data_IF_535715581441
#
_entry.id   IF_535715581441
#
_cell.length_a   1.000
_cell.length_b   1.000
_cell.length_c   1.000
_cell.angle_alpha   90.00
_cell.angle_beta   90.00
_cell.angle_gamma   90.00
#
_symmetry.space_group_name_H-M   'P 1'
#
loop_
_entity.id
_entity.type
_entity.pdbx_description
1 polymer ?
#
# COMPACT_ATOMS: atom_id res chain seq x y z
N UNK A 1 -2.80 6.24 1.03
CA UNK A 1 -1.99 5.65 1.63
C UNK A 1 -2.27 6.60 2.99
N UNK A 2 -1.83 5.51 3.92
CA UNK A 2 -1.77 6.34 5.35
C UNK A 2 -0.96 5.87 6.07
N UNK A 3 -0.01 7.03 7.34
CA UNK A 3 1.00 6.23 7.41
C UNK A 3 1.24 7.65 8.71
N UNK A 4 2.46 7.56 9.10
CA UNK A 4 3.33 8.46 10.13
C UNK A 4 3.35 9.72 9.27
N UNK A 5 3.64 9.83 7.90
CA UNK A 5 3.62 11.39 7.69
C UNK A 5 2.36 11.97 7.58
N UNK A 6 1.21 11.18 7.16
CA UNK A 6 -0.06 12.23 7.59
C UNK A 6 -0.49 12.37 9.10
N UNK A 7 0.10 11.96 10.05
CA UNK A 7 0.35 12.45 11.35
C UNK A 7 1.03 13.57 11.48
N UNK A 8 2.34 13.79 10.55
CA UNK A 8 3.03 14.94 11.31
C UNK A 8 2.17 16.12 9.75
N UNK A 9 2.19 15.83 8.74
CA UNK A 9 1.00 16.79 7.82
C UNK A 9 0.38 17.08 9.14
N UNK A 10 -0.74 16.65 9.67
CA UNK A 10 -1.79 17.35 10.45
C UNK A 10 -1.10 18.41 11.45
N UNK A 11 -0.13 17.98 11.96
CA UNK A 11 0.52 18.96 13.26
C UNK A 11 0.97 19.83 12.38
N UNK A 12 1.62 19.77 11.14
CA UNK A 12 2.00 21.48 10.21
C UNK A 12 0.66 21.96 9.91
N UNK A 13 0.47 21.39 9.47
CA UNK A 13 -1.14 22.43 9.06
C UNK A 13 -1.88 23.07 10.00
N UNK A 14 -1.67 22.52 11.43
CA UNK A 14 -2.58 22.80 12.60
C UNK A 14 -1.11 24.37 13.05
N UNK A 15 0.12 24.28 12.73
CA UNK A 15 1.19 25.01 13.41
C UNK A 15 0.81 26.38 12.32
N UNK A 16 0.99 25.95 11.29
CA UNK A 16 0.58 26.99 9.86
C UNK A 16 -0.77 27.70 10.02
N UNK A 17 -1.46 26.97 10.84
CA UNK A 17 -3.22 27.85 10.22
C UNK A 17 -3.28 28.65 11.37
N UNK A 18 -2.69 28.28 13.11
CA UNK A 18 -2.27 29.02 14.33
C UNK A 18 -1.35 30.26 13.75
N UNK A 19 -0.38 30.04 12.93
CA UNK A 19 0.66 31.36 13.18
C UNK A 19 0.04 32.14 12.05
N UNK A 20 -0.69 31.80 10.95
CA UNK A 20 -1.54 32.36 10.63
C UNK A 20 -2.29 33.27 10.54
N UNK A 21 -3.21 32.88 11.69
CA UNK A 21 -3.84 33.31 13.01
C UNK A 21 -3.81 34.72 13.70
N UNK A 22 -2.46 34.39 13.81
CA UNK A 22 -1.60 35.43 15.14
C UNK A 22 -0.76 36.35 13.96
N UNK A 23 -0.12 36.09 12.84
CA UNK A 23 0.77 36.88 12.37
C UNK A 23 0.47 37.45 10.80
N UNK A 24 -0.64 36.95 10.28
CA UNK A 24 -1.26 36.75 9.19
C UNK A 24 -0.42 36.79 7.93
N UNK A 25 0.89 35.18 8.19
CA UNK A 25 1.56 35.04 7.50
C UNK A 25 1.31 33.64 6.95
N UNK A 26 1.07 33.16 5.82
CA UNK A 26 1.31 31.50 5.36
C UNK A 26 2.43 31.07 5.31
N UNK A 27 3.27 30.55 5.77
CA UNK A 27 4.48 29.73 5.95
C UNK A 27 4.07 28.12 5.04
N UNK A 28 3.48 27.88 4.22
CA UNK A 28 2.89 26.62 3.45
C UNK A 28 3.84 27.52 1.96
N UNK A 29 4.34 28.61 1.62
CA UNK A 29 4.72 29.44 0.48
C UNK A 29 6.50 29.31 1.04
N UNK A 30 7.20 29.03 2.00
CA UNK A 30 8.14 28.98 2.51
C UNK A 30 8.95 27.99 2.42
N UNK A 31 9.53 27.32 1.45
CA UNK A 31 9.96 25.95 1.56
C UNK A 31 11.19 25.73 3.06
N UNK A 32 12.09 26.75 3.29
CA UNK A 32 12.77 26.19 4.41
C UNK A 32 11.68 26.55 5.87
N UNK A 33 10.72 27.04 5.82
CA UNK A 33 9.87 26.97 7.10
C UNK A 33 9.45 25.95 7.41
N UNK A 34 8.68 25.19 5.49
CA UNK A 34 7.92 24.27 5.65
C UNK A 34 8.83 22.94 6.50
N UNK A 35 10.23 22.67 5.92
CA UNK A 35 10.76 21.79 6.19
C UNK A 35 11.18 21.79 7.77
N UNK A 36 11.61 22.53 8.43
CA UNK A 36 11.38 22.80 9.54
C UNK A 36 10.53 22.57 10.95
N UNK A 37 9.36 23.05 10.08
CA UNK A 37 8.09 22.73 10.22
C UNK A 37 7.77 21.34 10.49
N UNK A 38 8.30 20.46 9.68
CA UNK A 38 8.17 19.00 9.30
C UNK A 38 8.40 18.50 10.73
N UNK A 39 10.00 18.66 10.55
CA UNK A 39 10.84 18.36 11.87
C UNK A 39 10.58 18.68 12.65
N UNK A 40 9.52 19.65 13.41
CA UNK A 40 9.21 20.18 15.11
C UNK A 40 8.34 19.30 14.64
N UNK A 41 7.51 19.16 13.69
CA UNK A 41 6.05 18.44 14.16
C UNK A 41 6.15 16.43 14.46
N UNK A 42 6.96 16.37 13.68
CA UNK A 42 7.50 14.72 13.97
C UNK A 42 8.36 14.16 15.27
N UNK A 43 9.14 15.96 15.70
CA UNK A 43 9.58 15.92 16.92
C UNK A 43 8.37 15.78 17.75
N UNK A 44 7.62 16.94 18.09
CA UNK A 44 6.29 16.86 19.04
C UNK A 44 5.39 15.32 18.92
N UNK A 45 5.33 14.76 17.84
CA UNK A 45 4.49 13.77 17.69
C UNK A 45 5.21 12.66 18.51
N UNK A 46 6.51 12.58 18.35
CA UNK A 46 7.36 11.65 18.94
C UNK A 46 7.42 11.51 20.94
N UNK A 47 7.79 13.11 20.95
CA UNK A 47 7.69 13.36 22.78
C UNK A 47 6.20 13.00 23.13
N UNK A 48 5.46 13.20 22.11
CA UNK A 48 3.87 13.44 23.21
C UNK A 48 3.25 11.85 23.02
N UNK A 49 4.51 10.77 22.64
CA UNK A 49 4.10 9.60 22.75
C UNK A 49 4.36 9.05 24.46
N UNK A 50 5.17 9.65 25.04
CA UNK A 50 5.76 9.55 26.20
C UNK A 50 5.26 10.75 27.63
N UNK A 51 5.20 11.83 26.41
CA UNK A 51 4.27 12.91 27.85
C UNK A 51 3.48 13.47 27.00
N UNK A 52 2.63 14.03 28.78
CA UNK A 52 1.52 14.63 28.11
C UNK A 52 1.99 16.19 27.58
N UNK A 53 2.71 16.81 27.29
CA UNK A 53 2.70 17.97 26.74
C UNK A 53 3.58 18.40 26.34
N UNK A 54 4.34 18.98 24.83
CA UNK A 54 5.32 19.43 24.49
C UNK A 54 5.41 20.88 23.76
N UNK A 55 6.40 21.67 24.22
CA UNK A 55 6.82 22.59 23.30
C UNK A 55 7.49 22.90 21.90
N UNK A 56 6.61 23.80 21.39
CA UNK A 56 7.14 23.22 19.85
C UNK A 56 7.60 24.97 19.73
N UNK A 57 8.87 25.00 20.08
CA UNK A 57 9.68 26.58 19.56
C UNK A 57 10.46 26.37 18.57
N UNK A 58 10.01 27.29 17.60
CA UNK A 58 11.13 27.56 16.02
C UNK A 58 11.54 28.77 16.04
N UNK A 59 12.43 29.33 16.76
CA UNK A 59 13.03 31.11 16.05
C UNK A 59 13.07 30.73 15.29
N UNK A 60 13.10 32.37 14.70
CA UNK A 60 13.54 32.78 13.34
C UNK A 60 12.49 32.14 12.37
N UNK A 61 11.43 31.33 12.42
CA UNK A 61 10.82 30.70 11.19
C UNK A 61 10.82 31.35 10.34
N UNK A 62 9.86 32.62 10.38
CA UNK A 62 10.52 33.98 8.79
C UNK A 62 10.36 35.15 9.41
N UNK A 63 10.50 36.40 8.22
CA UNK A 63 10.20 37.51 8.86
C UNK A 63 9.10 38.72 7.83
N UNK A 64 9.25 39.69 9.08
CA UNK A 64 8.07 40.21 8.19
C UNK A 64 8.88 41.65 8.55
N UNK A 65 7.99 42.87 7.73
CA UNK A 65 7.94 44.56 7.66
C UNK A 65 8.65 44.94 9.50
N UNK A 66 7.84 44.13 10.45
CA UNK A 66 8.27 44.37 11.92
C UNK A 66 9.44 43.62 12.76
N UNK A 67 10.03 42.32 11.69
CA UNK A 67 11.11 42.25 11.93
C UNK A 67 10.86 40.39 12.23
N UNK A 68 12.18 39.35 12.75
CA UNK A 68 11.89 38.24 12.90
C UNK A 68 10.74 37.62 13.54
N UNK A 69 10.13 36.66 13.15
CA UNK A 69 9.10 35.86 13.62
C UNK A 69 9.45 34.79 14.09
N UNK A 70 8.77 34.33 15.18
CA UNK A 70 8.85 32.61 16.09
C UNK A 70 7.56 31.92 15.88
N UNK A 71 7.36 30.54 16.37
CA UNK A 71 6.44 29.76 16.81
C UNK A 71 7.07 29.46 18.09
N UNK A 72 6.36 29.90 19.75
CA UNK A 72 6.28 28.99 20.25
C UNK A 72 4.68 28.65 20.66
N UNK A 73 4.66 27.50 20.78
CA UNK A 73 3.13 27.26 20.66
C UNK A 73 3.28 25.63 21.80
N UNK A 74 2.85 25.54 23.03
CA UNK A 74 2.38 24.44 23.89
C UNK A 74 1.70 23.49 23.25
N UNK A 75 1.87 22.49 22.91
CA UNK A 75 0.94 20.86 22.42
C UNK A 75 0.27 20.28 23.79
N UNK A 76 -0.40 19.90 23.87
CA UNK A 76 -0.94 18.41 24.59
C UNK A 76 -1.32 17.52 24.05
N UNK A 77 -0.86 16.48 24.18
CA UNK A 77 -1.31 15.39 24.34
C UNK A 77 -2.67 15.11 23.53
N UNK A 78 -3.80 15.30 24.66
CA UNK A 78 -5.06 15.52 23.70
C UNK A 78 -5.67 16.54 22.71
N UNK A 79 -4.86 17.29 22.73
CA UNK A 79 -4.95 18.52 21.01
C UNK A 79 -4.24 17.49 20.14
N UNK A 80 -3.41 16.52 20.35
CA UNK A 80 -2.31 15.48 19.16
C UNK A 80 -3.74 14.64 18.46
N UNK A 81 -4.14 14.30 19.73
CA UNK A 81 -5.54 12.98 19.32
C UNK A 81 -6.48 13.51 18.71
N UNK A 82 -7.12 14.68 19.16
CA UNK A 82 -8.12 15.46 18.33
C UNK A 82 -7.74 15.55 16.92
N UNK A 83 -6.61 16.08 16.39
CA UNK A 83 -6.54 16.22 15.41
C UNK A 83 -6.23 14.81 14.25
N UNK A 84 -5.53 14.06 14.69
CA UNK A 84 -5.42 12.61 14.05
C UNK A 84 -6.37 11.94 14.53
N UNK A 85 -7.41 11.84 14.87
CA UNK A 85 -8.59 11.00 15.04
C UNK A 85 -8.91 10.54 14.05
N UNK A 86 -9.58 11.39 13.23
CA UNK A 86 -9.76 10.74 11.54
C UNK A 86 -9.01 9.47 10.81
N UNK A 87 -7.75 9.85 11.31
CA UNK A 87 -6.67 9.04 10.54
C UNK A 87 -6.44 7.89 11.30
N UNK A 88 -6.49 7.69 12.76
CA UNK A 88 -6.95 6.89 13.09
C UNK A 88 -8.32 5.57 13.28
N UNK A 89 -9.21 6.67 12.91
CA UNK A 89 -10.22 5.62 12.62
C UNK A 89 -10.03 5.10 11.27
N UNK A 90 -9.57 5.83 10.08
CA UNK A 90 -9.27 4.92 8.84
C UNK A 90 -8.75 3.50 8.74
N UNK A 91 -7.91 3.42 10.44
CA UNK A 91 -7.25 2.16 10.42
C UNK A 91 -7.75 1.06 10.54
N UNK A 92 -9.47 1.22 11.18
CA UNK A 92 -10.20 -0.31 12.26
C UNK A 92 -11.26 -0.59 10.68
N UNK A 93 -11.67 -0.23 9.72
CA UNK A 93 -12.32 -0.40 8.42
C UNK A 93 -11.61 -1.84 7.87
N UNK A 94 -10.09 -1.74 7.91
CA UNK A 94 -9.36 -2.72 6.99
C UNK A 94 -9.14 -3.96 8.06
N UNK A 95 -9.33 -3.85 9.07
CA UNK A 95 -9.00 -4.82 10.45
C UNK A 95 -10.27 -5.57 10.18
N UNK A 96 -11.48 -4.58 10.25
CA UNK A 96 -12.86 -5.15 10.11
C UNK A 96 -12.95 -6.09 8.61
N UNK A 97 -12.31 -5.65 7.64
CA UNK A 97 -12.35 -6.27 6.48
C UNK A 97 -11.81 -7.99 6.61
N UNK A 98 -10.59 -8.03 7.18
CA UNK A 98 -9.43 -8.78 7.25
C UNK A 98 -10.43 -9.59 8.48
N UNK A 99 -11.08 -9.89 8.96
CA UNK A 99 -11.44 -10.31 10.30
C UNK A 99 -12.74 -11.16 9.77
N UNK A 100 -13.96 -10.21 8.42
CA UNK A 100 -14.78 -10.71 7.92
C UNK A 100 -13.79 -11.88 6.58
N UNK A 101 -13.24 -11.43 6.02
CA UNK A 101 -12.81 -12.20 4.91
C UNK A 101 -11.99 -13.57 5.67
N UNK A 102 -11.28 -13.50 6.70
CA UNK A 102 -11.26 -14.77 7.38
C UNK A 102 -11.71 -15.61 8.10
N UNK A 103 -13.60 -14.56 8.27
CA UNK A 103 -14.61 -15.28 8.80
C UNK A 103 -14.13 -16.03 10.29
N UNK A 104 -13.49 -15.26 11.14
CA UNK A 104 -13.10 -14.89 12.34
C UNK A 104 -13.82 -13.04 13.22
N UNK A 105 -14.06 -13.57 14.56
CA UNK A 105 -14.32 -12.74 15.45
C UNK A 105 -12.95 -11.62 15.94
N UNK A 106 -13.32 -10.32 16.53
CA UNK A 106 -12.21 -9.57 16.95
C UNK A 106 -12.05 -10.33 18.28
N UNK A 107 -12.70 -11.29 18.84
CA UNK A 107 -12.54 -12.10 20.23
C UNK A 107 -11.74 -13.62 19.98
N UNK A 108 -12.16 -14.16 18.89
CA UNK A 108 -10.78 -15.37 18.23
C UNK A 108 -9.51 -14.83 18.08
N UNK A 109 -9.44 -13.71 17.94
CA UNK A 109 -7.43 -13.46 17.71
C UNK A 109 -6.84 -13.66 19.03
N UNK A 110 -5.56 -14.63 19.07
CA UNK A 110 -5.09 -14.91 20.23
C UNK A 110 -4.38 -13.97 20.57
N UNK A 111 -3.43 -12.95 20.31
CA UNK A 111 -2.35 -12.29 20.16
C UNK A 111 -2.29 -11.29 18.89
N UNK A 112 -2.59 -10.01 19.62
CA UNK A 112 -2.32 -8.90 18.69
C UNK A 112 -0.42 -8.38 18.88
N UNK A 113 0.02 -8.57 17.23
CA UNK A 113 1.35 -8.03 17.31
C UNK A 113 0.98 -6.44 17.04
N UNK A 114 1.76 -5.22 16.91
CA UNK A 114 2.35 -4.26 16.73
C UNK A 114 3.68 -3.88 16.15
N UNK A 115 3.38 -3.62 14.75
CA UNK A 115 4.90 -3.02 14.16
C UNK A 115 4.50 -1.69 13.21
N UNK A 116 5.67 -1.11 13.28
CA UNK A 116 6.24 0.45 13.32
C UNK A 116 6.19 1.27 14.19
N UNK A 117 6.79 2.08 14.41
CA UNK A 117 7.29 3.36 14.82
C UNK A 117 6.06 4.10 15.18
N UNK A 118 4.94 3.99 14.89
CA UNK A 118 3.67 5.15 14.94
C UNK A 118 2.75 4.46 15.68
N UNK A 119 3.15 2.75 16.15
CA UNK A 119 2.29 1.94 16.97
C UNK A 119 2.49 2.59 18.84
N UNK A 120 3.69 3.51 18.16
CA UNK A 120 3.98 3.80 20.07
C UNK A 120 2.97 4.84 20.70
N UNK A 121 2.15 5.89 19.67
CA UNK A 121 1.05 6.31 20.12
C UNK A 121 0.29 5.56 20.75
N UNK A 122 -0.11 6.42 22.15
CA UNK A 122 -1.12 6.24 23.08
C UNK A 122 -2.69 5.63 22.94
N UNK A 123 -2.84 6.77 22.25
CA UNK A 123 -4.17 6.15 21.16
C UNK A 123 -4.14 5.43 20.28
N UNK A 124 -3.20 4.96 19.42
CA UNK A 124 -3.51 3.66 18.82
C UNK A 124 -3.42 2.74 19.33
N UNK A 125 -2.71 2.40 20.60
CA UNK A 125 -2.66 1.01 21.57
C UNK A 125 -3.83 1.16 21.79
N UNK A 126 -4.49 2.00 22.45
CA UNK A 126 -5.52 2.38 22.89
C UNK A 126 -6.71 2.18 22.26
N UNK A 127 -6.95 2.24 20.92
CA UNK A 127 -7.87 1.96 19.76
C UNK A 127 -7.91 0.64 19.45
N UNK A 128 -6.77 -0.12 19.18
CA UNK A 128 -6.35 -1.77 18.98
C UNK A 128 -6.59 -2.34 20.05
N UNK A 129 -6.44 -2.03 21.06
CA UNK A 129 -6.80 -2.86 22.29
C UNK A 129 -8.32 -3.09 22.52
N UNK A 130 -9.41 -1.85 22.49
CA UNK A 130 -10.98 -1.22 22.53
C UNK A 130 -11.18 -2.34 21.47
N UNK A 131 -10.71 -2.42 20.03
CA UNK A 131 -11.21 -3.08 19.26
C UNK A 131 -11.28 -4.47 19.01
N UNK A 132 -10.06 -5.02 19.50
CA UNK A 132 -9.43 -6.79 19.79
C UNK A 132 -10.06 -7.45 21.17
N UNK A 133 -10.46 -6.07 22.19
CA UNK A 133 -10.51 -6.80 23.31
C UNK A 133 -9.23 -7.11 24.10
N UNK A 134 -8.18 -7.04 23.72
CA UNK A 134 -7.09 -7.53 23.94
C UNK A 134 -5.49 -6.59 24.15
N UNK A 135 -4.54 -6.73 25.27
CA UNK A 135 -3.53 -5.91 24.86
C UNK A 135 -2.64 -6.54 24.10
N UNK A 136 -2.21 -5.36 23.34
CA UNK A 136 -1.08 -5.56 22.22
C UNK A 136 0.45 -6.37 22.91
N UNK A 137 0.75 -7.56 22.19
CA UNK A 137 2.42 -7.99 22.24
C UNK A 137 2.97 -7.32 21.98
N UNK A 138 3.85 -7.22 23.65
CA UNK A 138 5.19 -6.02 23.35
C UNK A 138 6.47 -6.57 23.34
N UNK A 139 6.90 -8.06 22.89
CA UNK A 139 7.56 -9.30 22.92
C UNK A 139 8.72 -8.52 21.79
N UNK A 140 8.48 -8.17 21.13
CA UNK A 140 9.03 -7.95 19.56
C UNK A 140 9.23 -6.20 19.73
N UNK A 141 10.32 -6.00 19.36
CA UNK A 141 10.79 -4.47 18.99
C UNK A 141 10.01 -4.07 17.37
N UNK A 142 9.03 -3.47 17.57
CA UNK A 142 7.52 -2.72 16.63
C UNK A 142 8.87 -1.86 15.28
N UNK A 143 10.39 -1.58 15.67
CA UNK A 143 11.03 -0.79 14.77
C UNK A 143 11.90 -1.78 13.99
N UNK A 144 11.70 -2.92 14.05
CA UNK A 144 13.26 -3.59 13.77
C UNK A 144 12.67 -5.74 13.47
N UNK A 145 11.16 -5.24 13.79
CA UNK A 145 10.65 -6.54 13.81
C UNK A 145 10.43 -7.50 12.80
N UNK A 146 10.40 -6.59 11.71
CA UNK A 146 10.24 -6.85 9.87
C UNK A 146 11.66 -7.07 9.58
N UNK A 147 12.71 -6.73 9.78
CA UNK A 147 14.36 -6.85 9.70
C UNK A 147 14.56 -8.27 9.85
N UNK A 148 13.87 -8.75 11.53
CA UNK A 148 14.25 -9.56 11.64
C UNK A 148 13.16 -10.76 11.23
N UNK A 149 12.33 -10.69 10.80
CA UNK A 149 11.64 -11.60 9.72
C UNK A 149 12.25 -11.72 8.54
N UNK A 150 12.61 -10.85 7.52
CA UNK A 150 13.15 -11.35 6.71
C UNK A 150 14.88 -11.73 6.89
N UNK A 151 15.28 -12.08 8.00
CA UNK A 151 16.48 -12.38 8.32
C UNK A 151 16.20 -13.95 8.63
N UNK A 152 15.08 -14.09 9.38
CA UNK A 152 14.44 -15.52 9.85
C UNK A 152 14.59 -15.90 8.10
N UNK A 153 13.84 -15.56 7.13
CA UNK A 153 13.20 -15.66 5.70
C UNK A 153 14.51 -16.34 4.90
N UNK A 154 15.21 -15.69 4.74
CA UNK A 154 16.40 -15.99 4.46
C UNK A 154 17.31 -17.67 4.81
N UNK A 155 17.21 -17.61 6.03
CA UNK A 155 17.60 -18.94 7.14
C UNK A 155 16.77 -20.05 6.62
N UNK A 156 15.27 -19.35 6.73
CA UNK A 156 14.49 -20.84 5.33
C UNK A 156 15.15 -20.91 4.45
N UNK A 157 15.44 -20.22 3.44
CA UNK A 157 15.50 -20.39 1.93
C UNK A 157 17.02 -21.09 1.76
N UNK A 158 17.93 -20.91 2.85
CA UNK A 158 19.39 -21.85 3.39
C UNK A 158 19.33 -23.11 3.48
N UNK A 159 18.40 -23.38 3.99
CA UNK A 159 17.97 -24.75 5.44
C UNK A 159 18.94 -24.41 6.44
N UNK A 160 19.24 -23.20 6.62
CA UNK A 160 19.55 -23.23 8.01
C UNK A 160 18.18 -23.10 9.31
N UNK A 161 17.30 -22.79 8.97
CA UNK A 161 15.85 -22.89 9.80
C UNK A 161 15.20 -24.04 9.32
N UNK A 162 15.05 -24.96 9.99
CA UNK A 162 14.39 -26.19 9.10
C UNK A 162 12.65 -26.11 10.38
N UNK A 163 11.73 -26.77 9.26
CA UNK A 163 10.05 -26.80 10.09
C UNK A 163 9.25 -25.82 10.13
N UNK A 164 9.95 -24.85 8.92
CA UNK A 164 8.90 -23.35 9.04
C UNK A 164 8.51 -23.53 7.00
N UNK A 165 7.03 -23.88 7.23
CA UNK A 165 6.49 -23.42 6.26
C UNK A 165 5.48 -22.24 6.00
N UNK A 166 6.02 -21.16 5.02
CA UNK A 166 5.15 -19.64 5.05
C UNK A 166 4.18 -20.05 4.01
N UNK A 167 2.85 -19.94 4.02
CA UNK A 167 1.94 -19.96 2.97
C UNK A 167 1.63 -18.28 2.80
N UNK A 168 1.94 -17.46 1.97
CA UNK A 168 1.14 -16.02 1.52
C UNK A 168 -0.38 -16.14 1.35
N UNK A 169 -0.78 -14.93 0.89
CA UNK A 169 -2.07 -14.69 0.16
C UNK A 169 -1.69 -13.35 -0.87
N UNK A 170 -2.47 -13.31 -1.94
CA UNK A 170 -2.74 -12.13 -2.64
C UNK A 170 -3.19 -11.37 -2.13
N UNK A 171 -3.41 -10.04 -1.88
CA UNK A 171 -3.91 -9.14 -1.46
C UNK A 171 -5.03 -8.46 -1.59
N UNK A 172 -5.13 -8.30 -3.16
CA UNK A 172 -6.17 -8.02 -3.97
C UNK A 172 -6.89 -8.90 -5.35
N UNK A 173 -8.18 -9.12 -5.77
CA UNK A 173 -8.16 -9.74 -6.71
C UNK A 173 -7.55 -9.41 -8.02
N UNK A 174 -7.36 -10.10 -8.78
CA UNK A 174 -6.80 -10.24 -10.43
C UNK A 174 -7.69 -10.76 -11.70
N UNK A 175 -7.78 -9.70 -12.19
CA UNK A 175 -8.77 -10.05 -13.39
C UNK A 175 -8.59 -9.56 -15.12
N UNK A 176 -9.35 -9.78 -15.54
CA UNK A 176 -8.90 -8.82 -16.58
C UNK A 176 -10.35 -8.05 -17.06
N UNK A 177 -10.29 -7.08 -17.79
CA UNK A 177 -10.94 -6.48 -18.51
C UNK A 177 -12.25 -7.44 -19.28
N UNK A 178 -13.35 -7.50 -19.34
CA UNK A 178 -14.48 -7.90 -20.32
C UNK A 178 -14.95 -6.81 -21.44
N UNK A 179 -16.01 -7.63 -21.76
CA UNK A 179 -17.01 -6.64 -23.02
C UNK A 179 -18.11 -5.91 -22.05
N UNK A 180 -18.38 -4.81 -22.00
CA UNK A 180 -19.32 -3.96 -21.31
C UNK A 180 -18.45 -3.12 -19.99
N UNK A 181 -16.79 -3.44 -20.18
CA UNK A 181 -15.92 -2.86 -19.44
C UNK A 181 -15.81 -3.18 -18.06
N UNK A 182 -16.71 -4.86 -17.59
CA UNK A 182 -16.30 -5.23 -16.26
C UNK A 182 -15.41 -5.96 -16.06
N UNK A 183 -14.76 -5.87 -14.69
CA UNK A 183 -13.39 -6.41 -14.14
C UNK A 183 -14.15 -8.08 -13.75
N UNK A 184 -13.71 -8.83 -14.76
CA UNK A 184 -14.06 -10.30 -14.55
C UNK A 184 -12.39 -11.02 -13.76
N UNK A 185 -12.54 -11.20 -12.28
CA UNK A 185 -11.89 -11.31 -11.78
C UNK A 185 -11.51 -13.00 -11.95
N UNK A 186 -10.26 -13.57 -12.15
CA UNK A 186 -9.65 -14.92 -12.43
C UNK A 186 -9.00 -15.54 -10.71
N UNK A 187 -8.71 -14.44 -10.64
CA UNK A 187 -7.78 -15.12 -8.94
C UNK A 187 -8.04 -14.07 -7.66
N UNK A 188 -9.02 -14.51 -6.81
CA UNK A 188 -10.11 -13.86 -5.74
C UNK A 188 -8.58 -13.46 -4.82
N UNK A 189 -9.17 -12.13 -4.00
CA UNK A 189 -7.52 -11.52 -3.23
C UNK A 189 -8.32 -13.09 -2.04
N UNK A 190 -6.88 -13.03 -1.58
CA UNK A 190 -6.51 -13.87 -0.24
C UNK A 190 -6.64 -15.38 -0.29
N UNK A 191 -6.66 -15.80 -1.95
CA UNK A 191 -5.60 -16.53 -2.68
C UNK A 191 -4.57 -16.80 -2.25
N UNK A 192 -4.24 -18.08 -1.89
CA UNK A 192 -2.63 -18.45 -1.10
C UNK A 192 -1.90 -18.87 -2.26
N UNK A 193 -0.97 -18.15 -2.68
CA UNK A 193 0.52 -18.26 -3.49
C UNK A 193 1.61 -19.47 -2.95
N UNK A 194 2.25 -19.64 -3.86
CA UNK A 194 2.02 -19.58 -5.49
C UNK A 194 0.63 -20.47 -6.27
N UNK A 195 0.23 -19.85 -6.65
CA UNK A 195 -0.90 -20.29 -7.63
C UNK A 195 -1.47 -19.92 -9.10
N UNK A 196 -1.92 -20.21 -10.06
CA UNK A 196 -1.92 -21.05 -11.28
C UNK A 196 -4.08 -20.73 -11.67
N UNK A 197 -4.16 -20.38 -12.47
CA UNK A 197 -5.99 -20.02 -12.41
C UNK A 197 -5.50 -19.50 -14.09
N UNK A 198 -6.83 -20.40 -15.23
CA UNK A 198 -6.84 -20.47 -16.35
C UNK A 198 -8.20 -20.26 -16.34
N UNK A 199 -8.75 -19.27 -17.77
CA UNK A 199 -10.00 -19.08 -18.13
C UNK A 199 -10.67 -18.81 -19.39
N UNK A 200 -10.69 -19.46 -20.12
CA UNK A 200 -11.47 -19.26 -21.62
C UNK A 200 -12.02 -18.19 -21.82
N UNK A 201 -11.49 -17.37 -22.50
CA UNK A 201 -12.81 -16.24 -23.22
C UNK A 201 -12.60 -16.42 -25.06
N UNK A 202 -13.39 -15.83 -25.24
CA UNK A 202 -13.49 -15.57 -26.90
C UNK A 202 -13.70 -13.98 -27.04
N UNK A 203 -14.03 -13.62 -28.80
CA UNK A 203 -13.93 -12.17 -29.43
C UNK A 203 -15.15 -11.87 -29.49
N UNK A 204 -15.26 -10.62 -29.17
CA UNK A 204 -16.05 -10.09 -28.90
C UNK A 204 -17.35 -9.87 -29.97
N UNK A 205 -16.62 -9.37 -31.37
CA UNK A 205 -16.75 -9.25 -32.82
C UNK A 205 -16.42 -10.54 -33.51
N UNK A 206 -17.44 -10.55 -35.39
CA UNK A 206 -17.23 -11.58 -35.94
C UNK A 206 -16.16 -10.76 -36.55
N UNK A 207 -14.74 -11.93 -36.93
CA UNK A 207 -13.88 -11.95 -37.66
C UNK A 207 -12.83 -11.41 -37.10
N UNK A 208 -12.64 -10.80 -35.81
CA UNK A 208 -11.73 -10.37 -35.21
C UNK A 208 -10.31 -10.80 -34.84
N UNK A 209 -9.77 -9.67 -35.41
CA UNK A 209 -8.06 -10.76 -35.59
C UNK A 209 -7.56 -10.78 -34.37
N UNK A 210 -7.69 -9.93 -33.81
CA UNK A 210 -6.98 -9.41 -32.35
C UNK A 210 -7.92 -9.42 -31.30
N UNK A 211 -6.99 -10.04 -30.32
CA UNK A 211 -7.89 -9.63 -28.89
C UNK A 211 -7.12 -9.19 -27.97
N UNK A 212 -7.38 -7.56 -27.23
CA UNK A 212 -6.68 -6.87 -26.25
C UNK A 212 -7.26 -7.34 -24.85
N UNK A 213 -6.01 -7.84 -24.11
CA UNK A 213 -6.46 -8.42 -22.73
C UNK A 213 -5.33 -7.14 -21.83
N UNK A 214 -6.59 -6.31 -20.82
CA UNK A 214 -6.10 -5.35 -20.25
C UNK A 214 -6.27 -6.46 -18.58
N UNK A 215 -4.81 -6.11 -17.89
CA UNK A 215 -4.75 -7.01 -16.40
C UNK A 215 -5.17 -5.91 -15.28
N UNK A 216 -5.80 -6.28 -14.75
CA UNK A 216 -6.75 -5.57 -13.59
C UNK A 216 -6.60 -6.13 -11.99
N UNK A 217 -6.24 -4.92 -11.13
CA UNK A 217 -6.28 -5.68 -9.76
C UNK A 217 -7.02 -4.55 -8.99
N UNK A 218 -8.05 -5.46 -8.12
CA UNK A 218 -9.05 -4.43 -7.42
C UNK A 218 -10.19 -5.74 -6.95
N UNK A 219 -11.15 -5.04 -5.78
CA UNK A 219 -12.88 -5.25 -5.48
C UNK A 219 -13.88 -4.86 -6.44
N UNK A 220 -13.53 -3.86 -7.72
CA UNK A 220 -14.47 -3.03 -7.65
C UNK A 220 -15.16 -4.12 -9.35
N UNK A 221 -16.66 -3.88 -9.75
CA UNK A 221 -16.84 -4.90 -10.36
C UNK A 221 -16.67 -3.75 -12.05
N UNK A 222 -16.43 -2.65 -12.13
CA UNK A 222 -16.04 -1.95 -13.12
C UNK A 222 -14.47 -1.71 -13.33
N UNK A 223 -14.02 -1.92 -14.48
CA UNK A 223 -12.53 -2.18 -14.73
C UNK A 223 -11.76 -0.91 -14.50
N UNK A 224 -12.94 0.47 -14.77
CA UNK A 224 -12.63 1.81 -14.43
C UNK A 224 -11.94 1.87 -13.09
N UNK A 225 -12.87 1.55 -12.54
CA UNK A 225 -12.53 1.74 -11.01
C UNK A 225 -11.31 1.03 -10.41
N UNK A 226 -10.38 -0.06 -10.90
CA UNK A 226 -9.42 -0.75 -10.24
C UNK A 226 -8.44 -0.44 -10.81
N UNK A 227 -7.26 -0.74 -10.48
CA UNK A 227 -6.20 -0.41 -10.95
C UNK A 227 -5.67 -1.44 -12.21
N UNK A 228 -5.32 -0.79 -13.39
CA UNK A 228 -4.67 -1.24 -14.71
C UNK A 228 -3.19 -1.68 -14.11
N UNK A 229 -2.73 -2.92 -13.86
CA UNK A 229 -1.90 -3.65 -13.91
C UNK A 229 -0.41 -3.68 -15.38
N UNK A 230 -1.60 -3.44 -16.55
CA UNK A 230 -0.66 -3.89 -18.09
C UNK A 230 -1.86 -4.42 -18.73
N UNK A 231 -1.33 -4.05 -19.88
CA UNK A 231 -2.21 -4.88 -21.42
C UNK A 231 -1.26 -5.20 -22.23
N UNK A 232 -1.92 -6.16 -23.09
CA UNK A 232 -1.23 -6.39 -24.32
C UNK A 232 -1.90 -7.42 -24.90
N UNK A 233 -1.60 -7.14 -26.38
CA UNK A 233 -2.92 -8.22 -27.45
C UNK A 233 -2.13 -9.19 -28.12
N UNK A 234 -3.17 -10.12 -28.12
CA UNK A 234 -2.81 -11.33 -28.78
C UNK A 234 -3.39 -11.28 -30.30
N UNK A 235 -2.27 -11.33 -31.32
CA UNK A 235 -2.76 -11.06 -32.39
C UNK A 235 -3.22 -12.21 -33.31
N UNK A 236 -2.92 -12.01 -34.69
CA UNK A 236 -3.52 -13.24 -35.58
C UNK A 236 -4.20 -14.54 -35.47
N UNK A 237 -5.38 -14.00 -34.62
CA UNK A 237 -6.65 -14.84 -34.74
C UNK A 237 -7.46 -15.05 -35.88
N UNK A 238 -7.69 -16.03 -36.30
CA UNK A 238 -8.13 -17.06 -37.54
C UNK A 238 -9.50 -16.20 -37.14
N UNK A 239 -10.03 -15.57 -38.55
CA UNK A 239 -11.43 -15.08 -39.30
C UNK A 239 -12.75 -16.17 -38.59
N UNK A 240 -13.29 -15.87 -37.54
CA UNK A 240 -14.56 -17.09 -36.99
C UNK A 240 -15.35 -16.00 -37.07
N UNK A 241 -16.73 -16.03 -36.60
CA UNK A 241 -17.84 -15.48 -36.03
C UNK A 241 -17.74 -15.38 -34.68
N UNK A 242 -18.05 -14.01 -33.73
CA UNK A 242 -18.06 -14.16 -32.63
C UNK A 242 -18.09 -15.28 -31.63
N UNK A 243 -17.46 -15.26 -30.33
CA UNK A 243 -17.41 -16.41 -29.63
C UNK A 243 -17.69 -18.00 -29.51
N UNK A 244 -16.57 -17.56 -31.60
CA UNK A 244 -15.72 -19.23 -31.66
C UNK A 244 -14.50 -19.48 -31.63
N UNK A 245 -13.38 -18.24 -31.35
CA UNK A 245 -12.04 -18.64 -31.21
C UNK A 245 -11.70 -18.71 -29.38
N UNK A 246 -11.06 -19.81 -28.86
CA UNK A 246 -10.60 -20.06 -27.67
C UNK A 246 -9.92 -19.28 -27.18
N UNK A 247 -9.74 -18.10 -26.41
CA UNK A 247 -8.14 -17.62 -26.06
C UNK A 247 -8.19 -17.85 -24.27
N UNK A 248 -7.38 -18.97 -24.28
CA UNK A 248 -6.69 -18.93 -22.50
C UNK A 248 -6.33 -18.57 -22.20
N UNK A 249 -6.90 -17.28 -21.45
CA UNK A 249 -6.02 -16.51 -20.16
C UNK A 249 -5.52 -17.48 -19.12
N UNK A 250 -4.01 -17.38 -18.89
CA UNK A 250 -3.92 -17.97 -17.41
C UNK A 250 -2.87 -16.99 -16.80
N UNK A 251 -3.53 -16.51 -15.61
CA UNK A 251 -2.74 -15.88 -14.81
C UNK A 251 -2.02 -16.99 -13.78
N UNK A 252 -0.73 -16.66 -12.91
CA UNK A 252 0.53 -17.35 -12.63
C UNK A 252 1.38 -16.47 -11.30
N UNK A 253 1.13 -16.79 -9.88
CA UNK A 253 1.53 -15.96 -9.82
C UNK A 253 2.70 -16.76 -8.34
N UNK A 254 3.75 -16.30 -8.61
CA UNK A 254 5.04 -16.96 -8.00
C UNK A 254 5.25 -16.93 -6.27
N UNK A 255 5.94 -17.27 -5.88
CA UNK A 255 5.94 -17.76 -4.30
C UNK A 255 6.43 -15.86 -4.12
N UNK A 256 7.20 -15.34 -4.67
CA UNK A 256 7.13 -13.73 -4.27
C UNK A 256 5.96 -12.75 -4.51
N UNK A 257 4.77 -13.63 -4.84
CA UNK A 257 3.78 -12.27 -5.81
C UNK A 257 4.01 -11.72 -6.85
N UNK A 258 4.94 -12.16 -7.56
CA UNK A 258 5.03 -11.60 -9.28
C UNK A 258 3.71 -12.47 -9.94
N UNK A 259 3.42 -11.34 -10.94
CA UNK A 259 2.26 -12.39 -11.46
C UNK A 259 2.52 -12.25 -12.87
N UNK A 260 2.22 -13.37 -13.48
CA UNK A 260 2.35 -13.92 -14.91
C UNK A 260 1.10 -13.96 -15.50
N UNK A 261 1.32 -13.20 -16.98
CA UNK A 261 -0.39 -13.27 -17.63
C UNK A 261 0.37 -13.44 -18.69
N UNK A 262 -0.75 -14.90 -19.14
CA UNK A 262 -0.72 -15.28 -20.56
C UNK A 262 -1.75 -15.55 -21.05
N UNK A 263 -1.47 -15.09 -22.29
CA UNK A 263 -2.92 -15.44 -23.54
C UNK A 263 -2.38 -16.36 -24.67
N UNK A 264 -3.69 -17.93 -24.57
CA UNK A 264 -3.32 -18.81 -25.70
C UNK A 264 -3.98 -18.97 -26.39
N UNK A 265 -3.92 -18.40 -28.07
CA UNK A 265 -5.46 -18.63 -28.64
C UNK A 265 -5.11 -21.03 -28.67
N UNK A 266 -6.27 -21.22 -28.03
CA UNK A 266 -5.96 -22.88 -28.36
C UNK A 266 -6.31 -23.62 -29.68
N UNK A 267 -6.72 -22.45 -31.05
CA UNK A 267 -6.66 -23.27 -31.98
C UNK A 267 -5.41 -22.60 -32.84
N UNK A 268 -4.88 -21.77 -32.32
CA UNK A 268 -3.47 -22.17 -33.45
C UNK A 268 -2.53 -21.98 -32.86
N UNK A 269 -2.55 -21.99 -31.18
CA UNK A 269 -1.37 -22.44 -30.61
C UNK A 269 -0.14 -21.19 -29.90
N UNK A 270 -1.11 -19.71 -30.85
CA UNK A 270 -0.40 -18.32 -30.91
C UNK A 270 0.19 -18.18 -29.71
N UNK A 271 0.76 -17.45 -28.65
CA UNK A 271 0.73 -17.31 -26.90
C UNK A 271 1.32 -15.86 -26.92
N UNK A 272 0.72 -15.21 -25.87
CA UNK A 272 1.54 -14.03 -26.12
C UNK A 272 1.33 -13.50 -24.36
N UNK A 273 2.39 -12.93 -23.73
CA UNK A 273 2.72 -13.04 -22.11
C UNK A 273 3.44 -11.67 -21.57
N UNK A 274 2.79 -11.50 -20.52
CA UNK A 274 3.40 -10.51 -19.67
C UNK A 274 3.62 -10.28 -18.56
N UNK A 275 5.11 -10.18 -17.99
CA UNK A 275 5.00 -10.46 -16.42
C UNK A 275 4.68 -8.63 -16.06
N UNK A 276 3.81 -8.68 -14.63
CA UNK A 276 3.69 -7.41 -14.29
C UNK A 276 4.68 -7.34 -13.49
N UNK A 277 5.08 -6.50 -13.81
CA UNK A 277 5.79 -5.59 -12.76
C UNK A 277 5.46 -4.78 -11.84
N UNK A 278 5.64 -4.49 -10.93
CA UNK A 278 4.75 -3.30 -10.18
C UNK A 278 4.75 -1.63 -11.16
N UNK A 279 3.67 -1.85 -11.39
CA UNK A 279 4.04 -0.08 -12.34
C UNK A 279 4.84 1.16 -11.59
N UNK A 280 5.76 1.01 -11.89
CA UNK A 280 6.83 1.65 -11.66
C UNK A 280 8.29 1.14 -11.53
N UNK A 281 8.40 0.19 -12.44
CA UNK A 281 9.59 -0.40 -12.42
C UNK A 281 10.56 0.18 -13.72
N UNK A 282 11.90 -0.30 -13.28
CA UNK A 282 12.71 0.19 -14.37
C UNK A 282 12.71 -0.58 -15.37
N UNK A 283 13.30 -0.20 -16.93
CA UNK A 283 13.99 -1.07 -18.05
C UNK A 283 15.12 -1.91 -17.62
N UNK A 284 15.37 -3.35 -18.25
CA UNK A 284 16.44 -4.18 -17.61
C UNK A 284 17.38 -2.52 -18.22
N UNK A 285 17.29 -2.11 -19.36
CA UNK A 285 18.69 -1.20 -19.56
C UNK A 285 18.89 -0.12 -18.44
N UNK A 286 18.11 0.65 -17.64
CA UNK A 286 17.33 1.42 -16.73
C UNK A 286 18.45 0.78 -15.36
N UNK A 287 18.08 -0.71 -15.14
CA UNK A 287 18.41 -1.16 -13.92
C UNK A 287 20.23 -1.47 -14.16
N UNK A 288 20.55 -2.31 -15.55
CA UNK A 288 21.84 -2.29 -15.87
C UNK A 288 22.84 -0.93 -15.96
N UNK A 289 22.03 0.11 -15.97
CA UNK A 289 22.85 1.58 -16.03
C UNK A 289 23.11 1.39 -14.50
N UNK A 290 21.80 1.75 -13.93
CA UNK A 290 22.20 2.04 -12.18
C UNK A 290 23.02 0.94 -11.69
N UNK A 291 23.45 0.29 -11.78
CA UNK A 291 24.20 -0.86 -11.46
C UNK A 291 25.42 -0.66 -11.55
N UNK A 292 25.43 -0.03 -12.91
CA UNK A 292 27.05 0.36 -13.11
C UNK A 292 27.51 1.44 -12.84
N UNK A 293 26.59 2.25 -12.08
CA UNK A 293 26.87 3.77 -11.80
C UNK A 293 26.59 3.34 -10.30
N UNK A 294 26.67 2.64 -9.49
CA UNK A 294 26.56 2.28 -8.06
C UNK A 294 27.77 1.42 -8.33
N UNK A 295 28.45 0.96 -8.82
CA UNK A 295 29.49 -0.22 -8.91
C UNK A 295 30.96 0.57 -8.66
N UNK A 296 30.66 1.91 -9.48
CA UNK A 296 31.52 2.78 -9.94
C UNK A 296 31.95 4.19 -8.74
#
# INVERSE_FOLDING_TARGET
>A
FLGGEDFDNTIVNYLVDEFKKENGIDLKTDKLALQRLKEAAEKAKIELSSAEQTDINLPFITADKTGPKHINLKMTRAKLEALVEDLISKTLPPCKTALKDAGLSASEINEVVLVGGMTRMPKVLAEVKNFFGKEPNKSVNPDEVVAMGAAIQAGVLQGDVKDVLLLDVTPLSLGIETLGHVSTKLIEKNTTIPTKKSQVFSTADDNQPAVSIRVLQGEREMASDNKELGKFELVGIAPAPRGVPQIEVTFDIDANGIVNVSAKDKGTGKEQKIQIQSSGGLSEEEINKMVKDAEA
#
